data_IF_287815572678
#
_entry.id   IF_287815572678
#
_cell.length_a   1.000
_cell.length_b   1.000
_cell.length_c   1.000
_cell.angle_alpha   90.00
_cell.angle_beta   90.00
_cell.angle_gamma   90.00
#
_symmetry.space_group_name_H-M   'P 1'
#
loop_
_entity.id
_entity.type
_entity.pdbx_description
1 polymer ?
#
# COMPACT_ATOMS: atom_id res chain seq x y z
N UNK A 1 -8.03 8.78 24.63
CA UNK A 1 -8.48 8.54 23.04
C UNK A 1 -8.22 7.34 22.92
N UNK A 2 -9.01 6.96 22.14
CA UNK A 2 -9.38 5.49 21.48
C UNK A 2 -7.90 5.37 20.68
N UNK A 3 -8.26 4.11 21.02
CA UNK A 3 -6.70 3.23 19.81
C UNK A 3 -7.43 3.54 18.43
N UNK A 4 -6.53 3.94 17.27
CA UNK A 4 -6.59 3.86 16.04
C UNK A 4 -6.97 2.21 15.89
N UNK A 5 -7.59 1.97 14.44
CA UNK A 5 -7.83 1.16 14.21
C UNK A 5 -6.57 0.23 13.52
N UNK A 6 -6.59 -0.87 14.10
CA UNK A 6 -5.34 -1.83 13.13
C UNK A 6 -5.33 -2.97 12.64
N UNK A 7 -5.07 -3.10 11.57
CA UNK A 7 -5.08 -4.10 10.39
C UNK A 7 -5.13 -5.36 10.52
N UNK A 8 -3.85 -5.50 11.53
CA UNK A 8 -3.56 -7.18 11.90
C UNK A 8 -4.07 -7.09 13.26
N UNK A 9 -3.90 -6.31 14.34
CA UNK A 9 -4.24 -6.44 15.66
C UNK A 9 -5.84 -5.80 15.95
N UNK A 10 -6.70 -7.03 16.45
CA UNK A 10 -8.15 -6.23 16.92
C UNK A 10 -8.15 -5.66 18.25
N UNK A 11 -7.19 -6.65 18.69
CA UNK A 11 -6.75 -5.43 20.49
C UNK A 11 -5.11 -5.82 20.52
N UNK A 12 -4.21 -5.24 21.48
CA UNK A 12 -3.16 -5.53 21.29
C UNK A 12 -2.74 -6.65 21.62
N UNK A 13 -3.25 -7.63 22.11
CA UNK A 13 -2.83 -9.04 22.41
C UNK A 13 -3.52 -10.25 21.37
N UNK A 14 -4.44 -9.52 20.53
CA UNK A 14 -5.22 -10.51 19.76
C UNK A 14 -5.11 -10.41 18.09
N UNK A 15 -5.02 -11.27 17.60
CA UNK A 15 -4.44 -10.70 15.69
C UNK A 15 -5.45 -11.51 15.46
N UNK A 16 -5.95 -10.63 14.54
CA UNK A 16 -7.38 -10.73 13.74
C UNK A 16 -6.94 -11.89 12.20
N UNK A 17 -8.24 -13.07 12.38
CA UNK A 17 -8.08 -14.24 11.69
C UNK A 17 -7.80 -14.04 10.41
N UNK A 18 -7.83 -13.38 9.75
CA UNK A 18 -6.92 -12.83 7.96
C UNK A 18 -5.66 -13.00 8.24
N UNK A 19 -5.32 -12.59 9.23
CA UNK A 19 -3.64 -12.05 9.63
C UNK A 19 -3.16 -13.40 10.26
N UNK A 20 -3.72 -14.18 10.98
CA UNK A 20 -3.20 -15.24 11.94
C UNK A 20 -1.86 -16.01 11.09
N UNK A 21 -2.35 -16.38 9.58
CA UNK A 21 -1.11 -17.16 8.93
C UNK A 21 0.04 -16.33 8.41
N UNK A 22 0.00 -15.38 8.28
CA UNK A 22 1.05 -14.20 8.59
C UNK A 22 1.69 -13.99 9.74
N UNK A 23 0.65 -13.35 10.07
CA UNK A 23 1.43 -12.80 11.69
C UNK A 23 2.34 -14.82 12.24
N UNK A 24 1.91 -15.55 12.31
CA UNK A 24 3.15 -16.72 12.52
C UNK A 24 3.85 -17.09 11.42
N UNK A 25 3.74 -16.96 10.19
CA UNK A 25 4.49 -17.13 9.28
C UNK A 25 6.05 -15.40 9.56
N UNK A 26 5.41 -14.48 10.23
CA UNK A 26 6.09 -13.61 9.96
C UNK A 26 7.12 -13.87 11.51
N UNK A 27 6.95 -14.20 12.67
CA UNK A 27 7.02 -14.50 13.56
C UNK A 27 8.78 -15.57 14.03
N UNK A 28 8.29 -16.43 12.74
CA UNK A 28 9.51 -17.42 12.38
C UNK A 28 10.85 -16.60 11.27
N UNK A 29 10.44 -15.25 11.02
CA UNK A 29 11.64 -15.02 10.02
C UNK A 29 12.70 -14.02 10.81
N UNK A 30 13.81 -14.58 10.40
CA UNK A 30 15.08 -14.15 11.34
C UNK A 30 14.99 -12.57 10.53
N UNK A 31 15.45 -11.51 11.60
CA UNK A 31 15.64 -10.20 11.18
C UNK A 31 16.87 -9.85 9.93
N UNK A 32 17.41 -10.38 10.11
CA UNK A 32 18.57 -10.16 9.12
C UNK A 32 17.96 -10.92 7.89
N UNK A 33 16.95 -12.10 7.51
CA UNK A 33 16.43 -12.28 6.14
C UNK A 33 15.61 -11.34 5.75
N UNK A 34 14.47 -10.29 6.22
CA UNK A 34 13.55 -9.38 6.15
C UNK A 34 14.53 -8.22 5.61
N UNK A 35 15.75 -7.78 6.15
CA UNK A 35 16.28 -6.74 6.01
C UNK A 35 16.81 -6.98 4.70
N UNK A 36 17.26 -8.27 4.60
CA UNK A 36 17.73 -8.65 2.69
C UNK A 36 16.78 -8.54 1.65
N UNK A 37 15.91 -9.11 2.06
CA UNK A 37 14.36 -9.02 1.13
C UNK A 37 13.97 -7.59 0.90
N UNK A 38 14.18 -6.76 1.99
CA UNK A 38 13.93 -5.41 1.98
C UNK A 38 14.38 -4.44 0.84
N UNK A 39 16.18 -4.76 0.67
CA UNK A 39 17.00 -4.42 0.07
C UNK A 39 17.11 -4.67 -1.56
N UNK A 40 16.77 -6.29 -1.52
CA UNK A 40 16.27 -6.87 -2.41
C UNK A 40 15.53 -6.09 -3.71
N UNK A 41 14.29 -5.95 -2.50
CA UNK A 41 12.66 -5.26 -3.21
C UNK A 41 13.14 -3.74 -3.33
N UNK A 42 13.96 -3.08 -2.83
CA UNK A 42 14.74 -1.88 -3.19
C UNK A 42 15.03 -1.88 -4.48
N UNK A 43 16.36 -2.73 -4.95
CA UNK A 43 16.99 -2.85 -5.89
C UNK A 43 16.51 -2.93 -6.93
N UNK A 44 15.25 -4.42 -6.88
CA UNK A 44 14.05 -4.35 -8.11
C UNK A 44 13.14 -3.52 -8.23
N UNK A 45 12.59 -2.56 -7.58
CA UNK A 45 12.16 -1.58 -7.70
C UNK A 45 13.12 -0.32 -8.28
N UNK A 46 14.05 -0.02 -8.11
CA UNK A 46 15.51 0.89 -8.97
C UNK A 46 15.37 0.38 -10.54
N UNK A 47 15.54 -0.73 -10.62
CA UNK A 47 16.13 -1.58 -11.47
C UNK A 47 14.77 -1.80 -13.21
N UNK A 48 13.11 -1.76 -11.91
CA UNK A 48 12.56 -1.48 -13.09
C UNK A 48 11.70 -0.36 -13.32
N UNK A 49 12.62 0.75 -12.80
CA UNK A 49 12.21 2.39 -13.07
C UNK A 49 10.90 2.83 -12.54
N UNK A 50 10.29 1.95 -11.54
CA UNK A 50 9.34 2.82 -10.85
C UNK A 50 9.82 3.50 -9.88
N UNK A 51 9.68 5.10 -10.46
CA UNK A 51 10.11 6.31 -9.74
C UNK A 51 9.13 7.29 -9.50
N UNK A 52 9.34 8.01 -9.03
CA UNK A 52 7.85 9.21 -8.64
C UNK A 52 8.96 10.41 -8.94
N UNK A 53 8.19 11.78 -9.45
CA UNK A 53 8.51 12.34 -9.77
C UNK A 53 8.09 13.55 -8.58
N UNK A 54 9.43 13.82 -8.12
CA UNK A 54 8.73 15.04 -6.71
C UNK A 54 9.23 16.60 -7.87
N UNK A 55 7.92 17.17 -7.66
CA UNK A 55 7.76 18.10 -7.92
C UNK A 55 7.89 19.10 -7.23
N UNK A 56 9.47 19.58 -6.96
CA UNK A 56 9.64 20.50 -6.09
C UNK A 56 11.00 20.44 -5.33
N UNK A 57 11.91 19.81 -5.87
CA UNK A 57 13.27 19.34 -5.63
C UNK A 57 13.91 19.53 -7.14
N UNK A 58 13.97 21.13 -7.65
CA UNK A 58 14.65 21.29 -9.02
C UNK A 58 15.89 21.28 -8.11
N UNK A 59 17.15 20.35 -8.46
CA UNK A 59 18.58 20.44 -9.04
C UNK A 59 18.83 21.78 -9.72
N UNK A 60 19.84 22.31 -9.46
CA UNK A 60 20.36 23.21 -10.29
C UNK A 60 20.02 23.04 -11.74
N UNK A 61 20.06 22.38 -12.20
CA UNK A 61 20.16 21.28 -13.53
C UNK A 61 18.62 21.09 -14.41
N UNK A 62 17.74 21.34 -13.60
CA UNK A 62 16.16 21.31 -14.02
C UNK A 62 15.53 20.21 -14.42
N UNK A 63 16.38 19.00 -14.02
CA UNK A 63 15.85 17.77 -13.60
C UNK A 63 14.98 17.37 -12.41
N UNK A 64 14.03 17.19 -11.89
CA UNK A 64 13.04 16.97 -10.66
C UNK A 64 14.12 15.47 -10.38
N UNK A 65 14.43 15.27 -8.94
CA UNK A 65 14.94 14.64 -8.68
C UNK A 65 14.16 13.38 -8.84
N UNK A 66 14.15 12.25 -9.19
CA UNK A 66 13.75 11.17 -9.53
C UNK A 66 13.72 10.00 -7.79
N UNK A 67 12.56 9.66 -7.21
CA UNK A 67 13.05 9.29 -6.22
C UNK A 67 12.42 7.69 -6.16
N UNK A 68 12.94 6.91 -5.68
CA UNK A 68 11.89 5.19 -5.43
C UNK A 68 10.51 5.54 -5.06
N UNK A 69 9.81 4.49 -5.13
CA UNK A 69 8.37 3.89 -4.30
C UNK A 69 8.54 3.69 -3.36
N UNK A 70 8.82 4.16 -2.07
CA UNK A 70 8.96 2.90 -1.02
C UNK A 70 8.21 1.97 -0.81
N UNK A 71 8.64 0.88 -0.53
CA UNK A 71 8.07 -0.52 -0.68
C UNK A 71 8.35 -0.98 1.03
N UNK A 72 6.86 -1.61 1.25
CA UNK A 72 6.52 -2.34 2.23
C UNK A 72 6.43 -4.14 2.22
N UNK A 73 7.47 -4.38 3.03
CA UNK A 73 7.41 -6.46 2.93
C UNK A 73 6.30 -6.30 3.58
N UNK A 74 5.29 -6.36 4.93
CA UNK A 74 4.27 -6.33 5.27
C UNK A 74 2.70 -5.96 4.77
N UNK A 75 2.07 -7.41 3.84
CA UNK A 75 1.10 -6.58 3.18
C UNK A 75 -0.24 -6.32 3.72
N UNK A 76 -0.82 -5.36 3.24
CA UNK A 76 -2.30 -5.14 3.79
C UNK A 76 -3.26 -6.47 3.40
N UNK A 77 -3.65 -7.42 4.42
CA UNK A 77 -4.63 -8.53 3.88
C UNK A 77 -5.64 -8.02 3.53
N UNK A 78 -6.61 -8.03 2.95
CA UNK A 78 -7.91 -7.76 2.66
C UNK A 78 -8.67 -8.96 2.65
N UNK A 79 -9.78 -9.57 4.31
CA UNK A 79 -10.59 -10.93 3.26
C UNK A 79 -11.53 -10.83 2.10
N UNK A 80 -11.55 -11.88 1.85
CA UNK A 80 -12.66 -11.35 0.43
C UNK A 80 -13.83 -10.67 0.30
N UNK A 81 -14.57 -11.09 1.55
CA UNK A 81 -16.48 -10.50 1.56
C UNK A 81 -15.76 -8.85 1.34
N UNK A 82 -14.88 -8.64 2.30
CA UNK A 82 -14.63 -6.83 2.17
C UNK A 82 -13.94 -5.98 1.52
N UNK A 83 -13.61 -7.05 0.40
CA UNK A 83 -12.67 -6.57 -0.92
C UNK A 83 -14.32 -6.73 -1.66
N UNK A 84 -15.09 -7.56 -1.70
CA UNK A 84 -16.58 -7.49 -2.40
C UNK A 84 -17.08 -6.38 -2.34
N UNK A 85 -17.29 -5.95 -1.14
CA UNK A 85 -18.17 -5.16 -0.65
C UNK A 85 -17.39 -3.60 -1.26
N UNK A 86 -16.45 -3.61 -0.78
CA UNK A 86 -15.84 -2.54 -1.38
C UNK A 86 -15.42 -2.05 -2.81
N UNK A 87 -15.07 -3.08 -3.49
CA UNK A 87 -15.50 -3.08 -5.09
C UNK A 87 -16.09 -2.78 -5.81
N UNK A 88 -17.73 -3.26 -5.36
CA UNK A 88 -18.60 -2.35 -5.35
C UNK A 88 -19.62 -1.07 -5.10
N UNK A 89 -18.50 -0.73 -4.04
CA UNK A 89 -18.72 0.85 -3.62
C UNK A 89 -17.96 1.76 -4.35
N UNK A 90 -16.64 0.85 -4.76
CA UNK A 90 -16.29 1.85 -5.93
C UNK A 90 -16.50 1.59 -7.57
N UNK A 91 -16.78 0.94 -7.65
CA UNK A 91 -17.47 0.55 -9.23
C UNK A 91 -18.71 1.80 -9.38
N UNK A 92 -19.85 1.76 -8.01
CA UNK A 92 -20.63 2.57 -8.11
C UNK A 92 -20.19 3.98 -8.14
N UNK A 93 -19.02 4.75 -6.77
CA UNK A 93 -18.49 5.70 -7.28
C UNK A 93 -18.35 5.97 -8.28
N UNK A 94 -17.08 5.49 -9.54
CA UNK A 94 -16.41 5.47 -10.58
C UNK A 94 -18.07 6.29 -11.35
N UNK A 95 -18.70 5.08 -11.25
CA UNK A 95 -19.55 5.53 -12.38
C UNK A 95 -20.87 6.86 -12.30
N UNK A 96 -21.05 6.75 -10.76
CA UNK A 96 -21.56 8.07 -10.55
C UNK A 96 -21.23 9.59 -10.82
N UNK A 97 -19.59 9.46 -10.64
CA UNK A 97 -18.53 10.78 -10.91
C UNK A 97 -18.47 10.83 -12.20
N UNK A 98 -18.25 9.58 -12.92
CA UNK A 98 -17.95 9.79 -15.07
C UNK A 98 -19.68 10.47 -15.10
N UNK A 99 -20.43 10.44 -14.28
CA UNK A 99 -21.89 10.52 -15.25
C UNK A 99 -22.03 12.41 -14.71
N UNK A 100 -21.47 12.60 -13.17
CA UNK A 100 -21.41 13.93 -13.07
C UNK A 100 -20.46 14.63 -13.50
N UNK A 101 -19.36 14.27 -13.81
CA UNK A 101 -18.44 15.19 -14.65
C UNK A 101 -19.20 15.48 -16.15
N UNK A 102 -19.66 14.35 -16.59
CA UNK A 102 -20.77 14.45 -17.85
C UNK A 102 -21.48 15.37 -18.16
N UNK A 103 -22.46 15.51 -16.97
CA UNK A 103 -23.79 16.39 -16.86
C UNK A 103 -22.78 17.79 -16.73
N UNK A 104 -21.69 18.30 -16.25
CA UNK A 104 -21.03 19.40 -16.03
C UNK A 104 -20.82 20.12 -17.32
N UNK A 105 -20.12 19.35 -18.49
CA UNK A 105 -19.56 19.85 -19.67
C UNK A 105 -20.06 19.49 -20.81
N UNK A 106 -22.21 18.76 -20.88
CA UNK A 106 -22.91 18.41 -21.93
C UNK A 106 -23.61 18.91 -21.23
#
# INVERSE_FOLDING_TARGET
>A
MRPSFDEMHATSATVREHYRGYDRWLAQQPRDVMKSRREEAEMIFRRVGITFAVYGAKDEDGSGTERLIPFDLIPRVIPAHEWSEMERGLAQRVTALNRFIHDVYH
#
